data_IF_920532618416
#
_entry.id   IF_920532618416
#
_cell.length_a   1.000
_cell.length_b   1.000
_cell.length_c   1.000
_cell.angle_alpha   90.00
_cell.angle_beta   90.00
_cell.angle_gamma   90.00
#
_symmetry.space_group_name_H-M   'P 1'
#
loop_
_entity.id
_entity.type
_entity.pdbx_description
1 polymer ?
#
# COMPACT_ATOMS: atom_id res chain seq x y z
N UNK A 1 -8.47 2.04 -0.06
CA UNK A 1 -7.64 3.09 -0.44
C UNK A 1 -7.59 3.49 0.83
N UNK A 2 -9.07 4.03 1.73
CA UNK A 2 -9.24 4.53 2.65
C UNK A 2 -8.90 3.76 3.72
N UNK A 3 -9.26 2.69 3.92
CA UNK A 3 -8.56 1.54 5.04
C UNK A 3 -7.03 1.60 5.32
N UNK A 4 -6.19 1.76 3.79
CA UNK A 4 -4.82 2.28 4.19
C UNK A 4 -4.66 3.79 5.25
N UNK A 5 -5.27 4.68 4.92
CA UNK A 5 -4.99 6.18 4.58
C UNK A 5 -5.74 5.88 6.22
N UNK A 6 -6.66 5.28 6.74
CA UNK A 6 -7.34 5.10 7.90
C UNK A 6 -6.28 4.48 8.86
N UNK A 7 -5.26 3.94 8.76
CA UNK A 7 -3.98 3.25 9.47
C UNK A 7 -2.81 4.05 9.49
N UNK A 8 -2.32 4.76 8.34
CA UNK A 8 -1.42 6.12 8.67
C UNK A 8 -1.92 6.61 9.40
N UNK A 9 -3.41 6.91 9.41
CA UNK A 9 -3.74 8.46 10.32
C UNK A 9 -3.61 7.97 11.78
N UNK A 10 -4.16 6.21 12.18
CA UNK A 10 -4.16 5.85 13.23
C UNK A 10 -2.69 5.93 14.01
N UNK A 11 -1.68 5.30 12.88
CA UNK A 11 0.18 5.64 13.18
C UNK A 11 0.39 7.20 13.63
N UNK A 12 0.30 8.43 13.04
CA UNK A 12 -0.01 9.35 13.88
C UNK A 12 -0.52 10.38 15.20
N UNK A 13 -1.92 9.40 15.02
CA UNK A 13 -2.28 9.74 15.99
C UNK A 13 -1.82 8.90 17.40
N UNK A 14 -1.44 7.91 17.13
CA UNK A 14 -0.77 6.44 18.20
C UNK A 14 0.83 7.32 18.71
N UNK A 15 0.97 8.47 18.19
CA UNK A 15 2.28 9.38 18.90
C UNK A 15 1.99 10.59 19.62
N UNK A 16 -0.06 11.01 19.64
CA UNK A 16 -0.06 11.77 20.67
C UNK A 16 -0.11 13.44 19.70
N UNK A 17 -0.24 13.10 18.70
CA UNK A 17 -0.31 14.52 17.65
C UNK A 17 -1.34 14.54 17.61
N UNK A 18 -1.83 15.78 17.37
CA UNK A 18 -2.99 16.39 16.99
C UNK A 18 -3.35 16.36 15.18
N UNK A 19 -3.60 14.92 15.02
CA UNK A 19 -3.87 14.73 13.87
C UNK A 19 -5.67 14.56 13.63
N UNK A 20 -6.66 15.70 13.38
CA UNK A 20 -7.81 15.09 13.28
C UNK A 20 -7.96 14.34 11.54
N UNK A 21 -9.11 13.52 12.01
CA UNK A 21 -8.84 11.99 11.05
C UNK A 21 -9.39 12.24 9.68
N UNK A 22 -10.47 13.63 9.99
CA UNK A 22 -10.94 14.31 8.17
C UNK A 22 -9.55 14.79 7.69
N UNK A 23 -8.66 15.40 8.42
CA UNK A 23 -7.58 16.63 7.90
C UNK A 23 -6.67 15.36 7.67
N UNK A 24 -6.04 14.47 8.39
CA UNK A 24 -5.25 13.65 8.07
C UNK A 24 -5.83 12.88 6.90
N UNK A 25 -6.63 12.16 6.37
CA UNK A 25 -7.51 11.52 5.38
C UNK A 25 -7.15 12.36 4.04
N UNK A 26 -7.66 13.72 4.48
CA UNK A 26 -7.19 14.48 3.37
C UNK A 26 -5.85 14.63 2.48
N UNK A 27 -5.03 14.82 3.81
CA UNK A 27 -3.38 14.75 3.16
C UNK A 27 -3.06 13.38 2.85
N UNK A 28 -3.68 12.19 2.96
CA UNK A 28 -3.54 11.05 2.79
C UNK A 28 -3.90 10.80 1.30
N UNK A 29 -5.07 11.37 0.66
CA UNK A 29 -5.23 11.34 -0.01
C UNK A 29 -5.26 11.88 -1.20
N UNK A 30 -4.40 13.49 -1.12
CA UNK A 30 -3.80 14.20 -1.31
C UNK A 30 -2.25 13.55 -1.75
N UNK A 31 -1.61 13.02 -0.75
CA UNK A 31 -0.33 12.48 -1.39
C UNK A 31 -0.20 11.39 -2.19
N UNK A 32 -1.83 10.46 -2.08
CA UNK A 32 -1.65 9.67 -2.53
C UNK A 32 -1.66 9.92 -4.73
N UNK A 33 -2.48 10.79 -4.23
CA UNK A 33 -1.99 11.70 -5.91
C UNK A 33 -0.51 11.23 -6.81
N UNK A 34 0.36 11.64 -5.90
CA UNK A 34 1.58 11.82 -6.19
C UNK A 34 2.62 10.46 -6.85
N UNK A 35 1.56 9.54 -6.60
CA UNK A 35 1.67 7.82 -6.97
C UNK A 35 2.41 8.00 -8.59
N UNK A 36 1.43 8.74 -9.28
CA UNK A 36 1.29 9.59 -10.63
C UNK A 36 2.32 10.35 -11.49
N UNK A 37 2.76 10.51 -10.44
CA UNK A 37 3.87 11.86 -10.76
C UNK A 37 5.83 11.15 -10.99
N UNK A 38 5.89 11.24 -11.79
CA UNK A 38 7.46 10.71 -12.23
C UNK A 38 8.31 10.75 -10.65
N UNK A 39 8.97 10.16 -10.25
CA UNK A 39 10.09 9.91 -9.14
C UNK A 39 9.62 9.28 -8.17
N UNK A 40 8.98 8.53 -7.98
CA UNK A 40 8.61 7.74 -7.17
C UNK A 40 8.19 8.21 -5.03
N UNK A 41 8.89 9.38 -5.10
CA UNK A 41 8.92 9.73 -3.40
C UNK A 41 7.74 10.45 -3.28
N UNK A 42 7.17 10.99 -4.35
CA UNK A 42 5.61 12.17 -4.02
C UNK A 42 4.81 11.31 -2.99
N UNK A 43 4.42 10.37 -2.96
CA UNK A 43 3.41 10.15 -2.10
C UNK A 43 3.96 9.86 -0.95
N UNK A 44 5.14 10.22 -0.10
CA UNK A 44 5.75 10.21 0.73
C UNK A 44 6.14 11.78 1.20
N UNK A 45 6.37 12.47 0.05
CA UNK A 45 6.57 13.60 0.30
C UNK A 45 4.84 14.78 0.65
N UNK A 46 4.07 14.10 -0.39
CA UNK A 46 2.95 14.92 -0.34
C UNK A 46 2.51 14.38 0.98
N UNK A 47 2.24 13.32 1.59
CA UNK A 47 1.83 12.92 2.43
C UNK A 47 2.51 13.38 4.10
N UNK A 48 3.49 13.09 4.34
CA UNK A 48 4.56 13.97 5.03
C UNK A 48 4.49 15.39 5.06
N UNK A 49 4.50 15.77 4.33
CA UNK A 49 4.60 17.49 4.15
C UNK A 49 3.07 17.77 4.61
N UNK A 50 1.97 17.15 3.84
CA UNK A 50 0.70 18.13 4.53
C UNK A 50 0.47 17.60 6.11
N UNK A 51 1.00 16.33 6.35
CA UNK A 51 0.91 16.20 8.08
C UNK A 51 1.58 17.43 8.81
N UNK A 52 3.01 18.19 8.16
CA UNK A 52 3.96 18.11 8.52
C UNK A 52 3.13 19.77 9.05
N UNK A 53 2.99 20.54 7.76
CA UNK A 53 1.79 21.45 7.47
C UNK A 53 0.43 21.65 8.51
N UNK A 54 0.21 20.47 9.14
CA UNK A 54 -0.66 20.34 10.12
C UNK A 54 -0.21 20.09 11.52
N UNK A 55 0.72 20.38 11.73
CA UNK A 55 1.14 20.61 12.90
C UNK A 55 1.91 19.39 13.53
N UNK A 56 1.95 18.37 12.48
CA UNK A 56 2.85 17.29 13.01
C UNK A 56 4.56 17.37 12.88
N UNK A 57 5.09 16.78 13.80
CA UNK A 57 6.65 16.86 14.06
C UNK A 57 7.20 16.28 12.35
N UNK A 58 7.81 17.00 11.88
CA UNK A 58 8.17 16.50 10.49
C UNK A 58 8.77 14.78 10.31
N UNK A 59 9.60 14.72 11.81
CA UNK A 59 10.23 13.33 11.63
C UNK A 59 9.35 11.85 12.13
N UNK A 60 8.09 12.16 12.88
CA UNK A 60 7.42 11.71 12.97
C UNK A 60 6.72 11.39 11.66
N UNK A 61 6.15 12.47 10.57
CA UNK A 61 5.45 12.65 9.95
C UNK A 61 6.18 11.34 8.58
N UNK A 62 7.14 11.86 8.53
CA UNK A 62 8.19 11.13 7.78
C UNK A 62 8.32 9.27 7.87
N UNK A 63 8.19 9.08 9.22
CA UNK A 63 8.51 8.07 9.88
C UNK A 63 7.05 7.19 9.70
N UNK A 64 6.19 7.79 10.19
CA UNK A 64 4.61 7.28 10.48
C UNK A 64 4.41 6.74 8.47
N UNK A 65 4.45 7.52 7.81
CA UNK A 65 4.57 7.55 6.25
C UNK A 65 4.97 6.24 5.40
N UNK A 66 6.66 6.32 5.87
CA UNK A 66 7.53 5.14 5.94
C UNK A 66 6.86 3.93 6.25
N UNK A 67 6.63 4.20 7.31
CA UNK A 67 6.16 2.47 8.26
C UNK A 67 4.97 1.81 7.25
N UNK A 68 3.96 3.26 7.31
CA UNK A 68 2.50 3.15 6.22
C UNK A 68 3.18 1.95 5.17
N UNK A 69 3.70 2.49 4.56
CA UNK A 69 4.54 1.96 2.72
C UNK A 69 5.21 0.81 3.09
N UNK A 70 5.91 0.65 4.16
CA UNK A 70 6.76 -0.64 4.15
C UNK A 70 5.88 -1.68 4.80
N UNK A 71 4.65 -1.56 5.94
CA UNK A 71 3.48 -2.50 6.34
C UNK A 71 2.45 -2.69 5.31
N UNK A 72 2.15 -1.89 4.16
CA UNK A 72 1.32 -2.25 3.13
C UNK A 72 2.41 -3.01 1.96
N UNK A 73 3.62 -2.87 2.02
CA UNK A 73 3.81 -3.79 0.86
C UNK A 73 4.59 -5.46 1.26
N UNK A 74 4.53 -5.13 2.70
CA UNK A 74 4.70 -6.48 3.51
C UNK A 74 3.59 -7.23 3.24
N UNK A 75 2.24 -6.61 3.22
CA UNK A 75 0.87 -6.80 3.32
C UNK A 75 0.85 -7.83 1.80
N UNK A 76 1.47 -6.65 0.78
CA UNK A 76 1.24 -7.36 -0.47
C UNK A 76 1.86 -8.81 -0.69
N UNK A 77 2.75 -8.71 -0.42
CA UNK A 77 3.84 -9.72 -0.63
C UNK A 77 3.07 -11.36 0.53
N UNK A 78 2.40 -10.60 1.66
CA UNK A 78 1.95 -11.83 2.67
C UNK A 78 0.54 -12.41 1.80
N UNK A 79 -0.49 -11.57 1.15
CA UNK A 79 -1.56 -11.14 0.04
C UNK A 79 -0.88 -12.12 -0.96
N UNK A 80 0.12 -11.76 -1.66
CA UNK A 80 0.75 -12.41 -2.69
C UNK A 80 0.60 -14.58 -2.60
N UNK A 81 1.36 -14.48 -1.30
CA UNK A 81 1.50 -15.77 -0.92
C UNK A 81 0.34 -16.34 -0.71
N UNK A 82 -0.65 -16.27 0.43
CA UNK A 82 -1.74 -16.41 0.49
C UNK A 82 -2.65 -16.56 -0.43
N UNK A 83 -2.91 -16.19 -1.81
CA UNK A 83 -3.06 -15.69 -3.10
C UNK A 83 -2.66 -17.21 -3.38
N UNK A 84 -1.51 -17.33 -3.83
CA UNK A 84 -0.92 -18.73 -4.43
C UNK A 84 -1.30 -19.32 -4.07
N UNK A 85 -1.39 -19.84 -2.87
CA UNK A 85 -1.77 -21.15 -1.71
C UNK A 85 -2.90 -21.19 -2.04
N UNK A 86 -3.44 -20.37 -1.95
CA UNK A 86 -5.45 -21.21 -1.54
C UNK A 86 -5.67 -20.77 -2.74
N UNK A 87 -5.19 -20.10 -4.05
CA UNK A 87 -5.78 -20.61 -5.34
C UNK A 87 -5.39 -22.03 -6.27
N UNK A 88 -4.14 -22.52 -5.05
CA UNK A 88 -3.62 -23.82 -5.67
C UNK A 88 -2.53 -23.42 -7.15
N UNK A 89 -2.46 -21.93 -7.76
CA UNK A 89 -1.85 -21.76 -8.90
C UNK A 89 -0.37 -21.62 -9.07
N UNK A 90 0.11 -21.35 -7.66
CA UNK A 90 1.58 -21.61 -7.54
C UNK A 90 1.85 -21.89 -5.94
N UNK A 91 1.88 -23.34 -5.64
CA UNK A 91 1.81 -23.44 -4.23
C UNK A 91 3.01 -23.64 -3.74
N UNK A 92 4.22 -23.95 -4.28
CA UNK A 92 5.50 -24.01 -4.27
C UNK A 92 6.24 -22.59 -4.22
N UNK A 93 5.97 -21.43 -4.85
CA UNK A 93 6.30 -20.08 -4.82
C UNK A 93 5.49 -19.34 -3.57
N UNK A 94 4.02 -19.86 -3.02
CA UNK A 94 3.30 -19.21 -2.01
C UNK A 94 3.77 -19.68 -0.57
N UNK A 95 4.68 -21.17 -1.08
CA UNK A 95 5.44 -21.78 0.25
C UNK A 95 6.61 -20.88 1.05
N UNK A 96 7.64 -20.86 -0.15
CA UNK A 96 8.66 -19.71 -0.48
C UNK A 96 8.79 -18.51 0.07
N UNK A 97 7.61 -17.73 -0.17
CA UNK A 97 7.16 -16.45 -0.02
C UNK A 97 7.01 -16.62 1.56
N UNK A 98 6.09 -17.23 1.97
CA UNK A 98 6.22 -17.35 3.12
C UNK A 98 7.13 -17.63 4.22
N UNK A 99 7.98 -18.33 3.67
CA UNK A 99 9.32 -19.05 4.27
C UNK A 99 10.27 -17.49 4.54
N UNK A 100 10.16 -16.73 3.57
CA UNK A 100 10.97 -16.22 3.46
C UNK A 100 10.44 -14.66 4.15
N UNK A 101 9.45 -14.56 4.15
CA UNK A 101 8.81 -13.46 4.97
C UNK A 101 8.81 -13.68 6.67
N UNK A 102 8.76 -15.01 7.18
CA UNK A 102 8.87 -15.57 8.45
C UNK A 102 10.63 -15.17 8.84
N UNK A 103 11.60 -16.19 8.01
CA UNK A 103 12.97 -15.36 8.02
C UNK A 103 13.39 -14.37 8.13
N UNK A 104 12.54 -13.30 7.23
CA UNK A 104 13.02 -11.94 7.57
C UNK A 104 12.13 -10.88 9.03
N UNK A 105 11.02 -11.48 9.10
CA UNK A 105 10.64 -11.19 9.88
C UNK A 105 11.22 -12.07 11.39
N UNK A 106 11.63 -13.08 11.70
CA UNK A 106 13.09 -13.91 12.41
C UNK A 106 14.47 -13.01 12.80
N UNK A 107 14.76 -12.49 11.48
CA UNK A 107 16.26 -11.84 11.19
C UNK A 107 15.85 -10.07 11.84
N UNK A 108 14.87 -9.95 11.33
CA UNK A 108 14.29 -8.15 12.22
C UNK A 108 14.14 -7.97 14.05
N UNK A 109 14.11 -9.62 14.25
CA UNK A 109 12.99 -9.60 15.41
C UNK A 109 13.86 -9.97 16.51
N UNK A 110 15.56 -10.86 15.93
CA UNK A 110 16.37 -10.22 16.98
C UNK A 110 17.42 -8.90 17.32
N UNK A 111 17.66 -8.79 18.64
CA UNK A 111 18.01 -7.37 19.16
C UNK A 111 19.32 -7.17 18.15
N UNK A 112 20.29 -7.85 18.05
CA UNK A 112 21.44 -7.66 17.55
C UNK A 112 21.56 -6.77 16.34
N UNK A 113 20.57 -7.76 15.53
CA UNK A 113 20.64 -7.33 13.87
C UNK A 113 20.07 -6.22 13.71
N UNK A 114 18.82 -5.78 14.40
CA UNK A 114 17.75 -4.46 14.32
C UNK A 114 18.70 -3.66 15.05
N UNK A 115 19.91 -3.52 16.00
CA UNK A 115 20.61 -2.60 16.22
C UNK A 115 21.55 -2.47 15.41
N UNK A 116 22.43 -3.27 14.62
CA UNK A 116 22.81 -2.69 13.51
C UNK A 116 22.30 -2.03 12.36
N UNK A 117 20.93 -2.65 11.95
CA UNK A 117 20.03 -1.61 11.05
C UNK A 117 20.22 -0.44 11.82
N UNK A 118 19.73 -0.34 12.86
CA UNK A 118 19.24 1.06 13.82
C UNK A 118 20.54 1.74 13.63
N UNK A 119 21.60 1.56 14.01
CA UNK A 119 22.91 2.39 13.85
C UNK A 119 23.45 2.80 12.04
N UNK A 120 23.30 2.33 11.17
CA UNK A 120 23.21 2.38 9.44
C UNK A 120 22.64 3.24 9.34
N UNK A 121 20.95 3.32 10.01
CA UNK A 121 19.80 3.90 9.77
C UNK A 121 20.08 5.43 10.49
N UNK A 122 20.69 5.45 11.50
CA UNK A 122 21.10 6.52 12.09
C UNK A 122 22.17 7.69 11.68
N UNK A 123 23.41 7.25 11.04
CA UNK A 123 23.92 7.69 9.77
C UNK A 123 23.76 8.46 8.89
N UNK A 124 22.61 8.39 8.17
CA UNK A 124 22.08 8.66 7.57
C UNK A 124 20.80 9.58 7.88
N UNK A 125 20.09 9.25 8.84
CA UNK A 125 19.17 10.30 9.72
C UNK A 125 19.25 10.11 11.24
N UNK A 126 19.51 11.14 11.77
CA UNK A 126 20.05 11.02 13.22
C UNK A 126 18.77 10.84 13.92
N UNK A 127 17.54 11.08 13.93
CA UNK A 127 16.08 10.53 14.30
C UNK A 127 15.46 9.56 13.82
N UNK A 128 15.97 8.65 13.53
CA UNK A 128 15.09 7.12 12.81
C UNK A 128 15.58 6.63 13.87
N UNK A 129 15.17 6.90 15.15
CA UNK A 129 15.54 6.20 16.47
C UNK A 129 14.01 5.95 16.80
N UNK A 130 13.44 4.96 15.97
CA UNK A 130 12.33 4.09 16.21
C UNK A 130 12.09 2.86 15.11
N UNK A 131 12.57 2.07 14.62
CA UNK A 131 12.29 0.95 13.94
C UNK A 131 10.92 0.18 15.03
N UNK A 132 10.52 0.04 14.38
CA UNK A 132 8.53 -0.03 15.00
C UNK A 132 8.88 -1.35 15.52
N UNK A 133 8.44 -2.06 16.81
CA UNK A 133 8.51 -3.08 17.83
C UNK A 133 7.96 -4.34 15.94
N UNK A 134 9.08 -5.42 16.54
CA UNK A 134 8.56 -6.39 15.42
C UNK A 134 6.93 -7.26 15.53
N UNK A 135 6.83 -7.42 17.01
CA UNK A 135 5.03 -7.19 17.26
C UNK A 135 4.08 -6.05 16.34
N UNK A 136 4.65 -5.01 16.88
CA UNK A 136 3.65 -3.63 16.00
C UNK A 136 4.22 -4.11 14.76
N UNK A 137 5.03 -4.14 14.08
CA UNK A 137 5.60 -4.67 12.68
C UNK A 137 4.48 -5.30 11.78
N UNK A 138 3.91 -6.72 12.67
CA UNK A 138 3.63 -7.71 12.07
C UNK A 138 1.88 -7.18 12.60
N UNK A 139 1.59 -7.15 13.53
CA UNK A 139 0.38 -6.25 13.95
C UNK A 139 0.09 -5.18 12.68
N UNK A 140 0.56 -4.27 12.19
CA UNK A 140 0.20 -3.59 11.28
C UNK A 140 0.25 -4.05 10.00
N UNK A 141 1.18 -4.92 9.54
CA UNK A 141 1.06 -5.81 8.25
C UNK A 141 -0.08 -6.58 8.04
N UNK A 142 -0.21 -7.25 9.20
CA UNK A 142 -1.69 -7.78 9.15
C UNK A 142 -2.98 -6.89 9.27
N UNK A 143 -3.26 -5.75 9.54
CA UNK A 143 -4.11 -4.33 9.57
C UNK A 143 -4.32 -3.83 8.04
N UNK A 144 -3.20 -4.55 7.16
CA UNK A 144 -3.03 -3.97 6.04
C UNK A 144 -3.85 -5.07 4.91
N UNK A 145 -4.06 -6.64 5.20
CA UNK A 145 -4.24 -7.26 4.30
C UNK A 145 -5.81 -6.97 4.03
N UNK A 146 -6.82 -6.56 4.94
CA UNK A 146 -8.47 -6.27 4.51
C UNK A 146 -8.35 -5.51 3.34
N UNK A 147 -7.04 -4.67 3.27
CA UNK A 147 -7.16 -4.16 1.57
C UNK A 147 -6.92 -4.27 0.59
N UNK A 148 -5.97 -5.43 0.70
CA UNK A 148 -5.36 -5.61 -0.50
C UNK A 148 -6.65 -6.69 -1.05
N UNK A 149 -7.46 -7.28 0.11
CA UNK A 149 -8.56 -8.53 -0.30
C UNK A 149 -9.45 -7.46 -0.91
N UNK A 150 -9.83 -6.30 -0.72
CA UNK A 150 -10.91 -5.13 -1.24
C UNK A 150 -10.35 -4.72 -2.73
N UNK A 151 -9.46 -4.19 -2.47
CA UNK A 151 -8.63 -4.23 -3.61
C UNK A 151 -8.71 -5.03 -5.19
N UNK A 152 -8.46 -6.31 -4.25
CA UNK A 152 -8.62 -7.93 -5.65
C UNK A 152 -10.02 -7.61 -5.59
N UNK A 153 -10.73 -7.97 -4.73
CA UNK A 153 -12.71 -7.95 -5.16
C UNK A 153 -13.05 -6.83 -5.82
N UNK A 154 -12.12 -5.86 -5.64
CA UNK A 154 -12.87 -4.54 -6.38
C UNK A 154 -12.29 -4.88 -8.44
N UNK A 155 -11.34 -5.56 -8.26
CA UNK A 155 -10.71 -6.41 -9.59
C UNK A 155 -11.36 -7.32 -10.11
N UNK A 156 -11.60 -8.32 -9.07
CA UNK A 156 -12.61 -9.37 -9.72
C UNK A 156 -14.24 -8.75 -10.04
N UNK A 157 -14.92 -7.92 -9.32
CA UNK A 157 -15.97 -7.37 -9.70
C UNK A 157 -16.02 -6.13 -11.14
N UNK A 158 -14.64 -5.69 -11.88
CA UNK A 158 -14.34 -5.67 -12.90
C UNK A 158 -13.72 -6.55 -13.56
N UNK A 159 -13.54 -7.56 -13.44
CA UNK A 159 -13.28 -8.59 -14.07
C UNK A 159 -14.80 -9.66 -14.60
N UNK A 160 -15.61 -9.50 -13.81
CA UNK A 160 -17.18 -9.94 -14.10
C UNK A 160 -17.97 -9.14 -15.25
N UNK A 161 -17.65 -7.31 -15.56
CA UNK A 161 -18.15 -6.85 -16.37
C UNK A 161 -17.43 -7.06 -17.92
N UNK A 162 -16.49 -8.26 -17.67
CA UNK A 162 -16.02 -8.18 -18.99
C UNK A 162 -15.92 -9.87 -19.32
N UNK A 163 -17.29 -10.43 -18.51
CA UNK A 163 -17.21 -11.61 -18.56
C UNK A 163 -16.07 -12.92 -18.32
N UNK A 164 -14.75 -12.41 -17.73
CA UNK A 164 -14.04 -13.12 -17.30
C UNK A 164 -14.17 -14.28 -15.50
N UNK A 165 -14.12 -15.03 -15.81
CA UNK A 165 -14.36 -16.12 -14.94
C UNK A 165 -12.94 -16.30 -14.13
N UNK A 166 -12.50 -15.28 -13.32
CA UNK A 166 -11.58 -15.72 -12.39
C UNK A 166 -11.83 -15.63 -11.17
N UNK A 167 -11.53 -17.04 -10.80
CA UNK A 167 -11.98 -17.08 -8.50
C UNK A 167 -11.18 -16.15 -8.04
N UNK A 168 -11.86 -15.66 -6.80
CA UNK A 168 -11.52 -14.47 -6.24
C UNK A 168 -10.13 -15.21 -5.76
N UNK A 169 -10.04 -16.09 -4.88
CA UNK A 169 -8.75 -16.31 -4.44
C UNK A 169 -7.63 -16.56 -5.61
N UNK A 170 -7.27 -16.83 -6.68
CA UNK A 170 -6.66 -16.44 -8.35
C UNK A 170 -6.58 -15.07 -8.19
N UNK A 171 -7.45 -14.04 -8.03
CA UNK A 171 -7.61 -12.66 -8.00
C UNK A 171 -6.86 -11.90 -7.65
N UNK A 172 -6.55 -12.68 -5.94
CA UNK A 172 -6.33 -12.02 -5.00
C UNK A 172 -4.27 -12.09 -5.16
N UNK A 173 -4.00 -12.95 -5.86
CA UNK A 173 -2.62 -13.46 -6.45
C UNK A 173 -2.31 -12.40 -7.29
N UNK A 174 -3.06 -12.60 -8.39
CA UNK A 174 -2.64 -11.49 -9.82
C UNK A 174 -2.62 -10.01 -9.28
N UNK A 175 -3.72 -9.49 -8.70
CA UNK A 175 -4.03 -7.87 -8.57
C UNK A 175 -2.58 -7.85 -7.13
N UNK A 176 -2.21 -8.32 -6.41
CA UNK A 176 -1.78 -7.79 -5.18
C UNK A 176 0.04 -8.06 -6.25
N UNK A 177 0.19 -9.20 -6.88
CA UNK A 177 1.70 -9.27 -7.52
C UNK A 177 2.00 -8.20 -8.37
N UNK A 178 0.75 -7.65 -9.56
CA UNK A 178 0.97 -6.76 -10.50
C UNK A 178 1.11 -5.36 -9.48
N UNK A 179 0.25 -5.16 -8.39
CA UNK A 179 0.19 -3.85 -7.71
C UNK A 179 2.28 -4.00 -7.22
N UNK A 180 2.57 -4.72 -6.55
CA UNK A 180 3.64 -4.75 -5.96
C UNK A 180 4.72 -4.62 -6.70
N UNK A 181 4.89 -5.40 -7.90
CA UNK A 181 5.69 -5.17 -8.88
C UNK A 181 5.58 -3.77 -9.52
N UNK A 182 4.47 -3.17 -9.75
CA UNK A 182 4.95 -1.31 -9.98
C UNK A 182 5.09 -0.68 -8.88
N UNK A 183 4.71 -1.48 -7.55
CA UNK A 183 5.74 -0.71 -6.16
C UNK A 183 6.79 -0.47 -6.89
N UNK A 184 7.69 -1.96 -7.28
CA UNK A 184 9.34 -1.84 -6.75
C UNK A 184 9.94 -1.43 -7.91
N UNK A 185 9.52 -0.97 -9.09
CA UNK A 185 10.15 0.00 -10.20
C UNK A 185 9.76 1.59 -9.97
N UNK A 186 10.86 1.86 -8.93
CA UNK A 186 10.76 3.29 -8.84
C UNK A 186 11.22 4.12 -10.43
N UNK A 187 10.79 5.30 -10.57
CA UNK A 187 11.01 6.34 -11.57
C UNK A 187 9.68 5.88 -12.47
N UNK A 188 8.74 5.21 -12.38
CA UNK A 188 7.80 4.66 -13.41
C UNK A 188 6.36 5.27 -12.61
N UNK A 189 5.65 6.77 -13.61
CA UNK A 189 4.47 6.58 -12.73
C UNK A 189 3.41 5.81 -12.59
N UNK A 190 3.43 5.62 -11.53
CA UNK A 190 1.98 4.84 -10.75
C UNK A 190 2.34 3.36 -11.48
N UNK A 191 3.49 2.87 -11.82
CA UNK A 191 3.84 1.24 -12.24
C UNK A 191 3.13 1.72 -13.75
N UNK A 192 2.86 2.47 -14.69
CA UNK A 192 2.69 2.51 -15.86
C UNK A 192 3.26 1.63 -16.67
N UNK A 193 2.86 0.32 -17.42
CA UNK A 193 3.30 -0.79 -18.22
C UNK A 193 3.77 -1.20 -17.32
N UNK A 194 4.22 -1.87 -15.83
CA UNK A 194 4.76 -2.66 -15.32
C UNK A 194 3.64 -3.71 -14.56
N UNK A 195 2.42 -2.57 -13.99
CA UNK A 195 1.64 -3.07 -13.28
C UNK A 195 0.52 -4.47 -14.59
N UNK A 196 0.72 -3.53 -15.26
CA UNK A 196 -0.52 -3.97 -16.47
C UNK A 196 0.53 -5.17 -17.35
N UNK A 197 1.56 -5.01 -17.66
CA UNK A 197 1.83 -6.35 -18.12
C UNK A 197 2.17 -7.52 -17.01
N UNK A 198 2.78 -7.21 -15.89
CA UNK A 198 2.75 -8.30 -14.80
C UNK A 198 1.04 -8.83 -14.93
N UNK A 199 -0.09 -8.17 -14.21
CA UNK A 199 -1.53 -8.47 -14.71
C UNK A 199 -1.52 -9.21 -15.46
N UNK A 200 -1.49 -8.83 -17.01
CA UNK A 200 -1.78 -9.27 -18.71
C UNK A 200 -1.17 -10.77 -18.45
N UNK A 201 0.49 -10.55 -18.35
CA UNK A 201 0.90 -12.07 -17.94
C UNK A 201 0.33 -12.97 -16.89
N UNK A 202 -0.28 -12.76 -15.74
CA UNK A 202 -0.65 -13.81 -14.56
C UNK A 202 -2.14 -14.35 -15.31
N UNK A 203 -2.78 -12.98 -15.49
CA UNK A 203 -4.34 -12.87 -15.90
C UNK A 203 -4.62 -13.80 -17.47
N UNK A 204 -3.58 -13.81 -18.17
CA UNK A 204 -2.94 -14.26 -19.59
C UNK A 204 -3.74 -15.75 -19.65
N UNK A 205 -3.01 -16.54 -18.53
CA UNK A 205 -2.73 -17.94 -18.13
C UNK A 205 -4.46 -18.19 -18.18
N UNK A 206 -5.50 -17.66 -17.48
CA UNK A 206 -6.70 -17.97 -17.87
C UNK A 206 -7.35 -17.40 -18.47
N UNK A 207 -7.60 -16.31 -19.02
CA UNK A 207 -8.12 -15.62 -20.27
C UNK A 207 -7.32 -15.44 -21.38
N UNK A 208 -8.26 -14.92 -22.25
CA UNK A 208 -7.94 -14.16 -23.67
C UNK A 208 -6.87 -12.81 -23.20
N UNK A 209 -5.89 -13.13 -23.97
CA UNK A 209 -4.87 -11.83 -23.87
C UNK A 209 -5.32 -10.59 -24.39
N UNK A 210 -6.45 -10.24 -25.13
CA UNK A 210 -7.39 -8.98 -25.56
C UNK A 210 -8.28 -8.83 -24.30
N UNK A 211 -8.19 -9.68 -23.28
CA UNK A 211 -9.57 -9.84 -21.95
C UNK A 211 -8.57 -9.28 -21.11
N UNK A 212 -7.33 -9.82 -20.93
CA UNK A 212 -6.33 -9.89 -19.45
C UNK A 212 -5.96 -8.27 -19.91
N UNK A 213 -5.71 -7.75 -21.23
CA UNK A 213 -5.44 -6.36 -21.01
C UNK A 213 -6.37 -5.35 -21.01
N UNK A 214 -7.59 -5.86 -21.93
CA UNK A 214 -8.87 -4.72 -20.80
C UNK A 214 -9.08 -4.47 -20.03
N UNK A 215 -8.94 -5.62 -18.94
CA UNK A 215 -8.93 -5.69 -17.62
C UNK A 215 -8.25 -4.74 -16.91
N UNK A 216 -6.80 -5.41 -17.47
CA UNK A 216 -5.76 -4.53 -17.02
C UNK A 216 -5.99 -3.11 -16.76
N UNK A 217 -6.43 -2.40 -18.25
CA UNK A 217 -6.80 -1.33 -17.95
C UNK A 217 -7.77 -0.54 -17.48
N UNK A 218 -8.86 -1.42 -17.61
CA UNK A 218 -10.00 -0.83 -16.86
C UNK A 218 -9.83 -1.04 -15.75
N UNK A 219 -9.15 -2.06 -14.51
CA UNK A 219 -9.15 -1.54 -13.17
C UNK A 219 -8.23 -0.71 -12.92
N UNK A 220 -6.69 -0.03 -13.66
CA UNK A 220 -6.75 0.69 -13.13
C UNK A 220 -7.51 1.78 -13.40
N UNK A 221 -8.40 2.18 -14.35
CA UNK A 221 -9.21 3.48 -14.20
C UNK A 221 -10.15 3.21 -12.92
N UNK A 222 -10.86 2.49 -12.56
CA UNK A 222 -11.45 2.28 -11.41
C UNK A 222 -10.24 2.81 -10.43
N UNK A 223 -8.73 1.71 -10.09
CA UNK A 223 -8.43 3.12 -9.40
C UNK A 223 -7.79 4.14 -9.40
N UNK A 224 -7.32 4.76 -10.52
CA UNK A 224 -7.64 6.36 -10.61
C UNK A 224 -8.42 6.96 -9.86
N UNK A 225 -9.52 6.76 -10.56
CA UNK A 225 -11.33 7.59 -10.34
C UNK A 225 -11.29 7.13 -8.34
N UNK A 226 -10.92 6.23 -7.99
CA UNK A 226 -10.85 6.15 -6.34
C UNK A 226 -10.32 6.90 -5.52
N UNK A 227 -9.29 7.03 -6.33
CA UNK A 227 -7.93 7.88 -6.02
C UNK A 227 -8.59 9.42 -5.98
N UNK A 228 -9.27 9.81 -7.06
CA UNK A 228 -8.98 11.36 -7.51
C UNK A 228 -10.80 11.56 -6.50
N UNK A 229 -11.54 10.79 -6.64
CA UNK A 229 -12.78 11.07 -6.27
C UNK A 229 -12.62 10.75 -4.39
N UNK A 230 -11.68 9.65 -3.69
CA UNK A 230 -11.37 9.96 -2.26
C UNK A 230 -10.54 11.40 -2.10
N UNK A 231 -9.79 11.79 -2.96
CA UNK A 231 -9.01 13.05 -2.79
C UNK A 231 -10.11 14.27 -2.49
N UNK A 232 -10.76 14.40 -3.56
CA UNK A 232 -12.21 15.47 -3.63
C UNK A 232 -13.21 15.30 -2.35
N UNK A 233 -13.39 13.93 -2.14
CA UNK A 233 -14.50 14.03 -0.87
C UNK A 233 -13.64 14.10 0.31
N UNK A 234 -12.50 13.89 0.35
CA UNK A 234 -11.87 13.98 1.69
C UNK A 234 -11.16 15.66 1.73
N UNK A 235 -11.10 16.46 1.04
CA UNK A 235 -10.88 17.78 1.17
C UNK A 235 -12.29 18.51 1.33
N UNK A 236 -13.57 17.73 0.91
CA UNK A 236 -15.03 18.74 0.93
C UNK A 236 -14.77 18.32 2.39
N UNK A 237 -14.72 17.42 2.78
CA UNK A 237 -15.12 16.86 4.53
C UNK A 237 -14.56 17.73 5.56
N UNK A 238 -13.15 17.98 5.13
CA UNK A 238 -11.86 18.78 6.18
C UNK A 238 -12.33 19.79 5.87
N UNK A 239 -12.84 20.37 4.75
CA UNK A 239 -12.83 21.64 4.91
C UNK A 239 -14.31 22.14 5.45
N UNK A 240 -15.58 21.07 5.24
CA UNK A 240 -16.79 21.50 6.34
C UNK A 240 -16.25 20.95 7.54
N UNK A 241 -15.65 20.74 8.14
CA UNK A 241 -14.85 20.65 9.49
C UNK A 241 -14.44 21.85 10.00
N UNK A 242 -13.55 22.13 9.68
CA UNK A 242 -12.91 24.02 9.74
C UNK A 242 -14.16 25.02 9.68
N UNK A 243 -14.83 24.86 9.10
CA UNK A 243 -16.17 25.97 8.95
C UNK A 243 -17.11 25.87 9.95
N UNK A 244 -17.32 24.67 10.96
CA UNK A 244 -18.15 24.32 11.72
C UNK A 244 -17.27 24.75 13.41
N UNK A 245 -16.22 25.00 13.01
CA UNK A 245 -15.33 25.68 14.39
C UNK A 245 -15.02 26.74 14.85
N UNK A 246 -15.25 27.37 13.33
CA UNK A 246 -14.79 29.24 13.16
C UNK A 246 -16.31 29.89 13.96
#
# INVERSE_FOLDING_TARGET
MTLIGYLWTRMLVTKGHHAPPRSAMAWYFAGQLGKYVPGGIWPIVGRAELATRGGVPRSDAYAATGLSMVTTYLAAALAICIGSLVSWSYPAAGFIGLAVLAFGFMTFSNSTLRAKVLSLLNRVSPRASTLTEPRRLLVLTIAHLPAWILMSLSTSVTASAFGADIGITHMLFITSASWLAGFVVVGVPGGIGVRESVFTALAGTALNPGVAVSLALASRVVFIAVDLVGALLANIVAKSAKSVKA
#
